data_IF_676707744768
#
_entry.id   IF_676707744768
#
_cell.length_a   1.000
_cell.length_b   1.000
_cell.length_c   1.000
_cell.angle_alpha   90.00
_cell.angle_beta   90.00
_cell.angle_gamma   90.00
#
_symmetry.space_group_name_H-M   'P 1'
#
loop_
_entity.id
_entity.type
_entity.pdbx_description
1 polymer ?
#
# COMPACT_ATOMS: atom_id res chain seq x y z
N UNK A 1 -9.82 -6.89 1.31
CA UNK A 1 -9.61 -8.32 0.97
C UNK A 1 -9.45 -7.92 -0.51
N UNK A 2 -10.13 -7.92 -1.33
CA UNK A 2 -10.39 -7.88 -2.84
C UNK A 2 -8.68 -7.10 -3.42
N UNK A 3 -8.52 -5.64 -2.90
CA UNK A 3 -7.85 -5.34 -3.43
C UNK A 3 -5.91 -5.56 -3.08
N UNK A 4 -5.91 -6.81 -2.01
CA UNK A 4 -5.02 -7.64 -1.69
C UNK A 4 -4.56 -8.49 -2.63
N UNK A 5 -5.83 -9.17 -2.97
CA UNK A 5 -5.02 -10.17 -3.70
C UNK A 5 -5.08 -9.64 -5.15
N UNK A 6 -5.46 -8.49 -5.79
CA UNK A 6 -5.12 -7.70 -7.02
C UNK A 6 -3.39 -7.65 -6.61
N UNK A 7 -3.33 -7.28 -5.17
CA UNK A 7 -1.68 -6.16 -5.19
C UNK A 7 -1.39 -8.03 -5.17
N UNK A 8 -1.28 -9.15 -4.78
CA UNK A 8 -0.49 -10.00 -4.95
C UNK A 8 -0.15 -11.05 -6.12
N UNK A 9 -1.22 -10.53 -7.14
CA UNK A 9 -1.06 -11.42 -8.60
C UNK A 9 -1.08 -10.39 -9.42
N UNK A 10 -0.58 -8.70 -9.29
CA UNK A 10 -0.79 -8.08 -10.59
C UNK A 10 1.24 -8.41 -10.66
N UNK A 11 1.47 -8.23 -11.95
CA UNK A 11 3.20 -8.53 -11.96
C UNK A 11 3.48 -7.60 -12.82
N UNK A 12 2.72 -6.56 -12.54
CA UNK A 12 3.62 -4.93 -12.90
C UNK A 12 3.94 -4.14 -11.15
N UNK A 13 4.86 -4.21 -10.85
CA UNK A 13 5.15 -4.10 -9.38
C UNK A 13 4.40 -2.77 -9.11
N UNK A 14 4.53 -1.27 -9.93
CA UNK A 14 3.80 -0.14 -9.91
C UNK A 14 2.13 -0.44 -9.54
N UNK A 15 1.63 -0.97 -10.41
CA UNK A 15 0.63 -1.65 -10.00
C UNK A 15 -0.15 -2.17 -8.64
N UNK A 16 1.09 -2.94 -8.41
CA UNK A 16 1.06 -3.49 -7.21
C UNK A 16 1.16 -3.29 -5.94
N UNK A 17 1.68 -1.82 -5.97
CA UNK A 17 1.98 -0.92 -4.99
C UNK A 17 0.73 0.22 -4.55
N UNK A 18 -0.18 -0.14 -5.82
CA UNK A 18 -0.68 1.21 -5.95
C UNK A 18 -2.39 0.47 -4.94
N UNK A 19 -2.58 -0.98 -5.34
CA UNK A 19 -3.51 -1.83 -4.93
C UNK A 19 -3.05 -1.60 -3.07
N UNK A 20 -1.78 -1.63 -3.06
CA UNK A 20 -1.32 -1.93 -1.76
C UNK A 20 -1.79 -0.46 -1.17
N UNK A 21 -1.52 0.25 -1.43
CA UNK A 21 -1.53 1.64 -1.21
C UNK A 21 -3.36 1.89 -0.59
N UNK A 22 -3.96 1.63 -1.91
CA UNK A 22 -5.60 1.49 -1.62
C UNK A 22 -5.65 0.50 -0.94
N UNK A 23 -5.47 -0.25 -0.23
CA UNK A 23 -5.71 -1.19 0.80
C UNK A 23 -4.92 -0.66 2.55
N UNK A 24 -4.23 0.00 2.14
CA UNK A 24 -3.68 0.60 3.59
C UNK A 24 -4.86 1.95 3.96
N UNK A 25 -5.62 2.70 2.74
CA UNK A 25 -6.17 3.84 2.87
C UNK A 25 -7.40 2.84 3.60
N UNK A 26 -8.29 1.99 3.04
CA UNK A 26 -9.43 1.17 3.59
C UNK A 26 -8.62 0.58 5.00
N UNK A 27 -7.65 0.04 5.21
CA UNK A 27 -7.21 0.02 6.85
C UNK A 27 -7.21 1.25 7.90
N UNK A 28 -6.31 2.80 7.05
CA UNK A 28 -7.14 3.89 8.35
C UNK A 28 -8.72 3.94 8.09
N UNK A 29 -9.41 4.10 7.03
CA UNK A 29 -10.88 3.74 7.37
C UNK A 29 -11.56 2.81 8.42
N UNK A 30 -10.83 1.95 8.45
CA UNK A 30 -11.54 0.83 9.61
C UNK A 30 -10.94 1.36 11.45
N UNK A 31 -9.44 1.97 11.01
CA UNK A 31 -9.21 2.11 12.57
C UNK A 31 -9.91 3.38 12.55
N UNK A 32 -10.24 4.37 12.18
CA UNK A 32 -11.01 5.53 12.09
C UNK A 32 -12.53 5.21 12.69
N UNK A 33 -13.31 3.89 12.23
CA UNK A 33 -14.77 3.50 12.17
C UNK A 33 -14.53 2.72 13.76
N UNK A 34 -13.12 2.24 14.33
CA UNK A 34 -13.07 1.51 15.13
C UNK A 34 -12.71 2.42 16.52
N UNK A 35 -13.06 3.92 16.26
CA UNK A 35 -13.03 4.97 17.20
C UNK A 35 -11.56 4.36 17.60
N UNK A 36 -10.45 4.66 16.71
CA UNK A 36 -8.78 4.35 17.49
C UNK A 36 -7.67 5.67 16.77
N UNK A 37 -8.13 6.76 16.93
CA UNK A 37 -7.62 7.95 16.18
C UNK A 37 -5.96 8.22 16.49
N UNK A 38 -5.75 7.42 17.48
CA UNK A 38 -3.92 7.70 17.69
C UNK A 38 -3.35 6.84 16.73
N UNK A 39 -3.94 5.61 16.91
CA UNK A 39 -3.07 4.46 15.64
C UNK A 39 -3.37 5.29 14.42
N UNK A 40 -4.78 5.59 13.99
CA UNK A 40 -5.04 6.29 12.21
C UNK A 40 -3.88 7.34 12.16
N UNK A 41 -3.59 8.43 12.73
CA UNK A 41 -2.50 9.65 12.68
C UNK A 41 -1.34 9.09 12.51
N UNK A 42 -1.06 7.64 12.92
CA UNK A 42 0.33 7.47 12.76
C UNK A 42 0.40 6.52 11.23
N UNK A 43 -0.69 6.01 11.19
CA UNK A 43 -0.82 5.33 10.15
C UNK A 43 -0.98 5.74 8.80
N UNK A 44 -1.77 6.36 8.70
CA UNK A 44 -2.07 7.17 7.77
C UNK A 44 -0.51 7.88 7.21
N UNK A 45 0.30 8.71 7.99
CA UNK A 45 1.07 8.94 6.55
C UNK A 45 1.92 8.28 6.54
N UNK A 46 2.57 6.93 7.27
CA UNK A 46 3.49 5.76 6.93
C UNK A 46 2.99 4.79 6.16
N UNK A 47 1.62 3.95 6.11
CA UNK A 47 1.28 3.47 5.43
C UNK A 47 0.76 3.90 3.81
N UNK A 48 0.12 5.37 3.73
CA UNK A 48 -0.39 5.65 2.72
C UNK A 48 0.48 6.87 1.44
N UNK A 49 1.72 7.14 2.57
CA UNK A 49 2.55 7.90 2.20
C UNK A 49 3.51 7.66 2.21
N UNK A 50 4.89 6.95 3.35
CA UNK A 50 6.20 6.91 3.56
C UNK A 50 6.49 5.34 2.73
N UNK A 51 5.48 4.06 3.03
CA UNK A 51 5.76 3.16 2.71
C UNK A 51 5.38 3.35 0.60
N UNK A 52 4.59 3.31 0.37
CA UNK A 52 4.08 3.03 -1.27
C UNK A 52 5.51 4.26 -1.84
N UNK A 53 5.88 5.49 -1.15
CA UNK A 53 6.97 6.15 -1.68
C UNK A 53 8.01 5.26 -1.98
N UNK A 54 8.57 4.70 -0.29
CA UNK A 54 10.14 3.91 -0.45
C UNK A 54 9.90 2.87 -1.83
N UNK A 55 8.95 2.18 -1.65
CA UNK A 55 8.56 1.32 -2.46
C UNK A 55 8.70 1.32 -4.18
N UNK A 56 8.13 2.20 -4.42
CA UNK A 56 8.19 3.03 -5.80
C UNK A 56 9.65 3.45 -6.10
N UNK A 57 10.39 4.06 -5.43
CA UNK A 57 11.99 4.21 -5.28
C UNK A 57 12.51 2.90 -5.38
N UNK A 58 12.43 1.91 -4.89
CA UNK A 58 13.06 0.72 -4.72
C UNK A 58 12.91 0.04 -6.05
N UNK A 59 11.60 0.13 -6.99
CA UNK A 59 11.25 -0.29 -7.99
C UNK A 59 11.84 0.38 -9.04
N UNK A 60 11.68 1.87 -9.06
CA UNK A 60 12.71 2.48 -10.10
C UNK A 60 14.16 2.07 -10.01
N UNK A 61 15.08 1.55 -9.26
CA UNK A 61 15.76 1.27 -9.23
C UNK A 61 16.35 -0.37 -9.73
N UNK A 62 14.80 -1.14 -9.35
CA UNK A 62 15.31 -2.83 -9.88
C UNK A 62 14.13 -2.61 -10.98
N UNK A 63 14.03 -4.02 -11.16
CA UNK A 63 12.65 -4.23 -12.59
C UNK A 63 11.60 -3.77 -12.26
N UNK A 64 10.66 -3.40 -13.11
CA UNK A 64 9.26 -3.16 -12.87
C UNK A 64 8.32 -3.91 -13.19
N UNK A 65 8.76 -5.26 -13.59
CA UNK A 65 7.64 -6.32 -14.04
C UNK A 65 8.40 -7.63 -13.23
N UNK A 66 7.30 -8.11 -12.74
CA UNK A 66 8.12 -9.27 -11.75
C UNK A 66 8.50 -10.64 -12.66
N UNK A 67 10.22 -10.04 -13.11
CA UNK A 67 10.84 -11.36 -13.77
C UNK A 67 10.25 -12.35 -13.35
N UNK A 68 10.50 -13.87 -14.16
CA UNK A 68 9.93 -15.38 -13.97
C UNK A 68 10.73 -15.52 -12.75
#
# INVERSE_FOLDING_TARGET
MVATYLAVTERDLVKAVVFSAIQSTAYAFMYYLLMAPDIVLVYVPVAVGLYPAVILFLIKKTERFEGE
#
